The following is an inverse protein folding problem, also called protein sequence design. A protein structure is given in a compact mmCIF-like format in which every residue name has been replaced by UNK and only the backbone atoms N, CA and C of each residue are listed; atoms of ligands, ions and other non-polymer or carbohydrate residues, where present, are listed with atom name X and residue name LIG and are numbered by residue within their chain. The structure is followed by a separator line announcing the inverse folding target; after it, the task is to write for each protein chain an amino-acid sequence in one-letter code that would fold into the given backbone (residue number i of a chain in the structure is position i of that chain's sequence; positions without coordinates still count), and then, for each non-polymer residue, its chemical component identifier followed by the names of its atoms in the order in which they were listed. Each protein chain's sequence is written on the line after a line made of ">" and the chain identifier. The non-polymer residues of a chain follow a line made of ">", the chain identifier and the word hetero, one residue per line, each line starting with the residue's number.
data_IF_904134982879
#
_entry.id   IF_904134982879
#
_cell.length_a   1.000
_cell.length_b   1.000
_cell.length_c   1.000
_cell.angle_alpha   90.00
_cell.angle_beta   90.00
_cell.angle_gamma   90.00
#
_symmetry.space_group_name_H-M   'P 1'
#
loop_
_entity.id
_entity.type
_entity.pdbx_description
1 polymer ?
#
# COMPACT_ATOMS: atom_id res chain seq x y z
N UNK A 1 24.74 -16.76 11.46
CA UNK A 1 24.06 -17.53 12.63
C UNK A 1 23.58 -15.84 13.03
N UNK A 2 24.24 -14.75 13.54
CA UNK A 2 24.24 -13.65 14.01
C UNK A 2 23.20 -12.57 13.60
N UNK A 3 23.38 -12.83 12.17
CA UNK A 3 22.11 -12.46 11.40
C UNK A 3 20.71 -12.83 11.48
N UNK A 4 20.55 -13.93 11.86
CA UNK A 4 18.67 -14.13 12.17
C UNK A 4 19.01 -13.92 13.47
N UNK A 5 19.36 -13.89 14.27
CA UNK A 5 19.03 -13.22 15.88
C UNK A 5 18.31 -11.43 15.94
N UNK A 6 19.12 -11.21 14.66
CA UNK A 6 18.91 -9.24 14.62
C UNK A 6 17.56 -9.37 14.20
N UNK A 7 17.04 -9.91 13.22
CA UNK A 7 15.85 -9.86 12.48
C UNK A 7 14.59 -10.31 13.31
N UNK A 8 15.04 -12.03 14.07
CA UNK A 8 14.17 -12.68 14.78
C UNK A 8 13.69 -11.49 16.24
N UNK A 9 14.94 -10.64 16.70
CA UNK A 9 15.20 -9.80 17.88
C UNK A 9 13.92 -8.52 17.39
N UNK A 10 13.91 -7.94 16.19
CA UNK A 10 13.23 -6.57 15.55
C UNK A 10 11.47 -7.49 15.44
N UNK A 11 11.41 -8.71 15.29
CA UNK A 11 10.03 -9.19 14.95
C UNK A 11 9.36 -9.60 16.41
N UNK A 12 10.39 -9.69 17.71
CA UNK A 12 9.98 -10.00 18.81
C UNK A 12 9.49 -8.70 19.75
N UNK A 13 9.93 -7.21 18.78
CA UNK A 13 10.18 -6.71 20.25
C UNK A 13 8.55 -5.60 19.51
N UNK A 14 8.34 -5.87 17.98
CA UNK A 14 6.74 -5.83 17.61
C UNK A 14 5.10 -6.60 18.09
N UNK A 15 5.55 -7.71 18.85
CA UNK A 15 5.11 -8.49 18.89
C UNK A 15 4.79 -7.91 20.95
N UNK A 16 5.07 -6.85 21.23
CA UNK A 16 5.14 -6.67 23.13
C UNK A 16 4.49 -5.57 23.07
N UNK A 17 3.90 -4.89 22.12
CA UNK A 17 2.81 -3.62 21.86
C UNK A 17 1.41 -4.13 21.91
N UNK A 18 0.81 -5.42 22.68
CA UNK A 18 -0.46 -5.87 22.16
C UNK A 18 -1.23 -4.47 22.71
N UNK A 19 -1.29 -3.54 22.31
CA UNK A 19 -2.97 -2.69 22.29
C UNK A 19 -3.38 -3.21 21.12
N UNK A 20 -4.79 -4.07 21.59
CA UNK A 20 -5.53 -4.64 20.59
C UNK A 20 -6.34 -3.43 19.27
N UNK A 21 -5.30 -2.89 18.28
CA UNK A 21 -5.18 -1.82 17.04
C UNK A 21 -5.99 -3.10 16.45
N UNK A 22 -6.95 -3.33 15.70
CA UNK A 22 -7.43 -4.12 14.38
C UNK A 22 -6.72 -3.00 13.09
N UNK A 23 -6.58 -3.81 12.28
CA UNK A 23 -5.84 -3.51 11.40
C UNK A 23 -4.78 -3.25 11.13
N UNK A 24 -3.44 -3.68 11.91
CA UNK A 24 -2.31 -3.62 11.85
C UNK A 24 -2.17 -5.34 10.99
N UNK A 25 -1.06 -4.89 10.10
CA UNK A 25 -0.12 -5.96 9.85
C UNK A 25 1.26 -6.07 9.49
N UNK A 26 2.32 -7.04 9.70
CA UNK A 26 3.55 -6.70 8.91
C UNK A 26 3.80 -7.91 7.80
N UNK A 27 4.05 -7.33 6.72
CA UNK A 27 4.29 -8.45 5.89
C UNK A 27 5.64 -8.78 5.46
N UNK A 28 6.03 -10.03 4.50
CA UNK A 28 7.55 -9.59 4.20
C UNK A 28 7.69 -10.42 2.96
N UNK A 29 7.86 -9.97 1.91
CA UNK A 29 7.46 -10.46 0.27
C UNK A 29 8.70 -10.61 0.04
N UNK A 30 9.19 -11.73 -0.57
CA UNK A 30 10.33 -12.02 -1.00
C UNK A 30 10.01 -11.96 -2.68
N UNK A 31 11.25 -10.65 -3.69
CA UNK A 31 10.62 -10.76 -5.40
C UNK A 31 11.69 -12.01 -6.15
N UNK A 32 11.73 -13.09 -6.55
CA UNK A 32 12.58 -13.71 -7.15
C UNK A 32 12.98 -12.93 -8.22
N UNK A 33 12.39 -12.01 -9.34
CA UNK A 33 12.82 -11.79 -10.25
C UNK A 33 13.90 -10.33 -10.27
N UNK A 34 13.32 -8.91 -8.89
CA UNK A 34 14.69 -8.58 -8.58
C UNK A 34 15.75 -9.07 -7.48
N UNK A 35 15.22 -10.29 -6.96
CA UNK A 35 16.52 -10.95 -5.67
C UNK A 35 16.38 -10.00 -4.45
N UNK A 36 15.15 -9.39 -4.35
CA UNK A 36 15.25 -8.85 -2.97
C UNK A 36 14.44 -9.21 -2.12
N UNK A 37 14.02 -8.76 -0.88
CA UNK A 37 12.68 -9.09 0.27
C UNK A 37 12.24 -7.41 0.63
N UNK A 38 11.14 -7.62 1.08
CA UNK A 38 10.34 -5.95 1.19
C UNK A 38 9.57 -6.44 2.16
N UNK A 39 9.86 -5.82 3.57
CA UNK A 39 8.98 -5.77 4.27
C UNK A 39 8.55 -4.06 4.90
N UNK A 40 6.78 -4.77 5.18
CA UNK A 40 5.49 -3.80 4.94
C UNK A 40 5.05 -3.49 6.08
N UNK A 41 4.83 -2.94 6.53
CA UNK A 41 4.17 -2.29 7.70
C UNK A 41 3.05 -1.45 7.58
N UNK A 42 1.79 -1.79 7.70
CA UNK A 42 0.95 -1.40 7.72
C UNK A 42 -0.28 -1.48 8.42
N UNK A 43 -1.01 -0.05 8.45
CA UNK A 43 -1.99 -0.20 9.54
C UNK A 43 -3.48 0.59 8.47
N UNK A 44 -4.67 0.00 8.42
CA UNK A 44 -6.12 0.61 8.47
C UNK A 44 -6.59 0.77 10.09
N UNK A 45 -7.26 1.89 9.94
CA UNK A 45 -8.08 2.29 11.59
C UNK A 45 -9.23 3.33 10.88
N UNK A 46 -10.42 2.51 11.10
CA UNK A 46 -11.87 3.24 10.88
C UNK A 46 -11.98 3.82 12.29
N UNK A 47 -12.61 5.53 12.15
CA UNK A 47 -13.22 5.96 13.10
C UNK A 47 -14.49 6.49 13.23
N UNK A 48 -15.12 7.48 13.98
CA UNK A 48 -16.17 7.92 13.78
C UNK A 48 -16.38 9.00 12.76
N UNK A 49 -15.03 9.15 12.07
CA UNK A 49 -15.09 10.66 11.11
C UNK A 49 -14.67 10.60 9.51
N UNK A 50 -14.04 8.82 9.44
CA UNK A 50 -13.42 7.86 8.16
C UNK A 50 -12.40 7.17 9.19
N UNK A 51 -11.56 7.06 8.08
CA UNK A 51 -10.14 5.98 8.36
C UNK A 51 -8.92 6.77 8.59
N UNK A 52 -7.89 6.40 9.42
CA UNK A 52 -6.43 6.72 8.74
C UNK A 52 -5.93 5.21 8.12
N UNK A 53 -5.56 5.30 7.30
CA UNK A 53 -4.51 4.45 6.25
C UNK A 53 -2.81 4.89 6.62
N UNK A 54 -1.75 3.57 6.79
CA UNK A 54 -0.66 4.00 6.13
C UNK A 54 -0.06 2.69 5.97
N UNK A 55 1.52 2.83 5.18
CA UNK A 55 2.29 1.47 5.01
C UNK A 55 3.77 2.22 5.31
N UNK A 56 4.67 1.52 5.18
CA UNK A 56 6.03 1.52 5.36
C UNK A 56 6.70 0.55 4.35
N UNK A 57 7.13 0.60 3.42
CA UNK A 57 8.01 -0.55 2.88
C UNK A 57 9.65 -0.48 3.20
N UNK A 58 10.44 -1.22 3.69
CA UNK A 58 11.57 -1.75 3.75
C UNK A 58 12.11 -2.60 2.68
N UNK A 59 12.99 -2.24 1.82
CA UNK A 59 13.21 -3.11 0.85
C UNK A 59 15.20 -3.02 1.25
N UNK A 60 15.55 -4.83 1.24
CA UNK A 60 16.47 -5.22 1.42
C UNK A 60 17.30 -5.97 0.40
N UNK A 61 18.43 -5.79 0.10
CA UNK A 61 19.62 -5.90 -0.93
C UNK A 61 20.94 -5.77 -0.70
N UNK A 62 21.23 -7.23 -0.35
CA UNK A 62 21.09 -7.45 0.82
C UNK A 62 21.20 -6.93 2.20
N UNK A 63 20.74 -5.87 2.62
CA UNK A 63 21.28 -4.69 3.88
C UNK A 63 19.88 -4.03 3.17
N UNK A 64 19.42 -3.00 4.27
CA UNK A 64 18.17 -2.14 3.90
C UNK A 64 18.69 -1.06 3.00
N UNK A 65 17.73 -1.03 1.31
CA UNK A 65 18.50 -0.13 0.40
C UNK A 65 17.81 1.01 0.16
N UNK A 66 16.24 0.93 0.89
CA UNK A 66 15.17 1.84 0.10
C UNK A 66 14.62 1.66 1.42
N UNK A 67 13.24 2.65 1.44
CA UNK A 67 12.29 2.76 2.00
C UNK A 67 11.19 3.80 1.58
N UNK A 68 9.93 3.56 1.57
CA UNK A 68 8.71 4.05 0.75
C UNK A 68 7.62 4.17 1.93
N UNK A 69 6.80 5.15 1.77
CA UNK A 69 5.92 5.32 2.50
C UNK A 69 4.57 6.37 2.44
N UNK A 70 3.51 6.08 2.87
CA UNK A 70 2.13 6.79 2.70
C UNK A 70 1.96 6.87 3.89
N UNK A 71 0.96 8.32 4.24
CA UNK A 71 0.11 8.29 4.91
C UNK A 71 -1.14 9.04 4.80
N UNK A 72 -2.21 8.33 4.95
CA UNK A 72 -3.33 8.87 4.15
C UNK A 72 -4.77 9.40 4.75
N UNK A 73 -5.34 9.89 4.95
CA UNK A 73 -7.01 10.10 6.03
C UNK A 73 -7.64 10.43 5.11
N UNK A 74 -8.92 10.03 5.50
CA UNK A 74 -10.34 9.73 4.84
C UNK A 74 -11.10 10.84 5.91
N UNK A 75 -11.58 11.99 5.54
CA UNK A 75 -12.37 12.64 6.28
C UNK A 75 -14.40 12.05 5.65
N UNK A 76 -14.82 11.56 6.31
CA UNK A 76 -16.44 11.48 6.16
C UNK A 76 -17.39 12.28 6.97
N UNK A 77 -17.44 13.60 6.40
CA UNK A 77 -18.32 14.59 6.97
C UNK A 77 -20.19 14.59 6.56
N UNK A 78 -19.98 13.53 5.93
CA UNK A 78 -21.45 13.00 5.79
C UNK A 78 -21.94 11.67 6.41
N UNK A 79 -21.34 11.02 7.49
CA UNK A 79 -21.44 9.42 7.30
C UNK A 79 -23.20 9.45 8.06
N UNK A 80 -23.91 10.41 8.69
CA UNK A 80 -25.06 10.26 8.88
C UNK A 80 -26.19 10.87 7.96
N UNK A 81 -25.71 10.98 6.27
CA UNK A 81 -26.33 11.51 5.75
C UNK A 81 -26.77 10.36 4.41
N UNK A 82 -27.24 10.33 3.40
CA UNK A 82 -27.21 10.14 1.73
C UNK A 82 -26.06 10.02 0.81
N UNK A 83 -25.01 10.74 1.61
CA UNK A 83 -23.72 11.27 1.26
C UNK A 83 -22.63 10.15 1.82
N UNK A 84 -23.11 9.03 2.50
CA UNK A 84 -22.22 8.42 3.46
C UNK A 84 -21.08 7.36 3.16
N UNK A 85 -20.95 7.14 1.14
CA UNK A 85 -20.29 7.14 0.40
C UNK A 85 -19.49 8.05 0.35
N UNK A 86 -19.37 9.12 0.60
CA UNK A 86 -18.55 10.33 0.15
C UNK A 86 -17.33 10.92 1.11
N UNK A 87 -16.03 10.87 0.72
CA UNK A 87 -14.91 11.41 2.02
C UNK A 87 -14.31 12.41 1.00
N UNK A 88 -13.53 13.53 2.09
CA UNK A 88 -12.37 13.88 1.57
C UNK A 88 -11.42 13.19 1.76
N UNK A 89 -10.51 12.98 0.69
CA UNK A 89 -9.10 12.35 0.58
C UNK A 89 -7.99 13.53 0.80
N UNK A 90 -7.20 13.03 2.28
CA UNK A 90 -5.74 13.63 1.81
C UNK A 90 -4.80 12.92 2.38
N UNK A 91 -3.42 12.89 1.92
CA UNK A 91 -2.37 12.13 1.62
C UNK A 91 -0.82 12.67 1.25
N UNK A 92 0.29 12.41 1.51
CA UNK A 92 1.54 12.21 2.02
C UNK A 92 2.30 11.08 1.60
N UNK A 93 2.92 11.07 0.42
CA UNK A 93 3.93 10.02 0.28
C UNK A 93 5.38 10.60 0.16
N UNK A 94 6.06 9.71 0.41
CA UNK A 94 7.69 10.31 0.51
C UNK A 94 8.60 8.72 1.09
N UNK A 95 9.69 9.07 0.66
CA UNK A 95 10.99 8.02 0.96
C UNK A 95 12.18 8.03 0.20
N UNK A 96 13.19 7.09 0.65
CA UNK A 96 14.54 7.56 0.39
C UNK A 96 15.16 6.21 -0.05
N UNK A 97 16.06 5.96 -0.79
CA UNK A 97 17.18 5.14 -1.67
C UNK A 97 18.37 5.26 -1.29
N UNK A 98 19.41 3.91 -1.24
CA UNK A 98 20.68 5.03 -1.03
C UNK A 98 21.06 6.20 -1.91
N UNK A 99 21.48 6.93 -1.23
CA UNK A 99 22.18 8.13 -1.56
C UNK A 99 20.93 9.13 -2.61
N UNK A 100 19.75 8.56 -2.49
CA UNK A 100 18.29 9.30 -2.83
C UNK A 100 17.38 9.37 -1.82
N UNK A 101 16.84 10.73 -1.85
CA UNK A 101 15.63 10.85 -1.18
C UNK A 101 14.55 11.67 -2.15
N UNK A 102 13.22 10.69 -1.99
CA UNK A 102 11.84 10.28 -3.21
C UNK A 102 11.44 12.08 -3.17
N UNK A 103 10.88 12.96 -4.14
CA UNK A 103 9.99 13.81 -3.92
C UNK A 103 9.08 13.98 -3.07
N UNK A 104 9.27 15.05 -1.90
CA UNK A 104 7.74 14.79 -1.74
C UNK A 104 6.29 15.03 -2.10
N UNK A 105 5.08 14.08 -1.76
CA UNK A 105 4.22 14.17 -2.68
C UNK A 105 2.95 14.44 -1.90
N UNK A 106 1.94 15.19 -2.35
CA UNK A 106 1.02 15.72 -1.74
C UNK A 106 -0.29 15.57 -2.66
N UNK A 107 -1.37 14.63 -1.98
CA UNK A 107 -2.48 14.81 -2.44
C UNK A 107 -3.67 14.81 -1.94
N UNK A 108 -4.83 15.28 -2.13
CA UNK A 108 -6.03 16.07 -1.73
C UNK A 108 -7.03 15.77 -3.06
N UNK A 109 -8.45 15.03 -2.26
CA UNK A 109 -9.49 15.04 -3.18
C UNK A 109 -10.70 14.15 -2.45
N UNK A 110 -11.27 13.45 -3.47
CA UNK A 110 -12.80 13.27 -3.38
C UNK A 110 -12.31 11.34 -3.18
N UNK A 111 -12.99 10.73 -2.34
CA UNK A 111 -13.02 9.37 -2.34
C UNK A 111 -14.61 8.88 -2.22
N UNK A 112 -15.27 8.02 -3.09
CA UNK A 112 -16.10 6.90 -3.04
C UNK A 112 -15.64 5.75 -2.39
N UNK A 113 -16.23 5.37 -1.35
CA UNK A 113 -16.12 4.28 -0.68
C UNK A 113 -17.89 3.53 -1.04
N UNK A 114 -17.50 2.02 -1.29
CA UNK A 114 -18.61 1.00 -1.30
C UNK A 114 -18.25 -0.68 -0.54
N UNK A 115 -19.64 -0.59 -0.21
CA UNK A 115 -19.33 -2.31 0.67
C UNK A 115 -20.38 -2.84 0.17
N UNK A 116 -20.13 -4.80 0.05
CA UNK A 116 -21.08 -5.63 0.60
C UNK A 116 -21.90 -5.47 1.69
N UNK A 117 -23.16 -6.32 1.81
CA UNK A 117 -24.03 -5.82 2.89
C UNK A 117 -23.29 -6.79 4.21
N UNK A 118 -22.44 -7.39 4.47
CA UNK A 118 -22.11 -8.51 4.91
C UNK A 118 -20.74 -7.74 5.43
N UNK A 119 -19.67 -7.26 4.87
CA UNK A 119 -18.30 -6.60 4.86
C UNK A 119 -17.74 -7.41 4.45
N UNK A 120 -17.79 -8.38 3.90
CA UNK A 120 -16.60 -9.25 3.13
C UNK A 120 -16.23 -8.33 1.96
N UNK A 121 -16.57 -7.64 1.46
CA UNK A 121 -15.92 -6.93 0.36
C UNK A 121 -15.99 -5.72 0.14
N UNK A 122 -15.30 -4.83 -0.09
CA UNK A 122 -15.13 -3.05 0.24
C UNK A 122 -14.46 -2.79 -0.58
N UNK A 123 -14.66 -1.36 -1.20
CA UNK A 123 -13.36 -1.00 -1.95
C UNK A 123 -13.69 0.65 -2.41
N UNK A 124 -12.89 1.26 -2.78
CA UNK A 124 -13.08 3.04 -2.95
C UNK A 124 -12.20 3.39 -4.05
N UNK A 125 -13.05 4.39 -4.90
CA UNK A 125 -12.37 4.84 -5.76
C UNK A 125 -11.98 6.70 -5.44
N UNK A 126 -10.38 7.38 -5.20
CA UNK A 126 -10.41 8.19 -4.95
C UNK A 126 -9.46 9.07 -6.48
N UNK A 127 -10.28 10.12 -6.31
CA UNK A 127 -9.70 11.25 -7.72
C UNK A 127 -9.14 12.60 -6.66
N UNK A 128 -7.79 12.66 -7.16
CA UNK A 128 -7.21 13.60 -6.40
C UNK A 128 -6.72 14.29 -7.25
N UNK A 129 -6.11 15.85 -6.76
CA UNK A 129 -4.55 16.58 -7.17
C UNK A 129 -3.34 16.21 -6.52
N UNK A 130 -3.03 15.96 -7.20
CA UNK A 130 -1.05 15.52 -7.07
C UNK A 130 -0.62 16.06 -7.05
N UNK A 131 0.15 17.05 -6.19
CA UNK A 131 1.05 17.79 -5.38
C UNK A 131 2.56 17.03 -5.29
N UNK A 132 3.98 17.42 -6.39
CA UNK A 132 5.10 16.82 -6.16
C UNK A 132 6.11 18.17 -6.42
N UNK A 133 6.56 18.85 -5.56
CA UNK A 133 7.01 19.70 -5.70
C UNK A 133 8.63 19.64 -6.40
N UNK A 134 9.41 20.17 -7.28
CA UNK A 134 10.71 19.95 -8.02
C UNK A 134 10.66 19.26 -9.51
N UNK A 135 9.27 18.77 -9.48
CA UNK A 135 8.89 17.67 -10.87
C UNK A 135 9.55 18.88 -12.23
N UNK A 136 9.83 18.24 -13.07
CA UNK A 136 10.63 19.06 -14.35
C UNK A 136 9.81 18.10 -15.39
N UNK A 137 8.75 19.06 -16.28
CA UNK A 137 7.79 18.37 -17.13
C UNK A 137 9.24 17.98 -18.48
N UNK A 138 8.71 17.47 -19.53
CA UNK A 138 9.04 16.87 -20.90
C UNK A 138 9.65 18.56 -21.40
N UNK A 139 8.82 19.15 -21.40
CA UNK A 139 9.41 20.62 -21.92
C UNK A 139 10.53 21.62 -21.11
N UNK A 140 11.19 20.61 -19.84
CA UNK A 140 11.83 21.44 -19.35
C UNK A 140 11.53 22.76 -18.46
N UNK A 141 9.94 22.24 -18.08
CA UNK A 141 9.66 23.85 -17.30
C UNK A 141 8.80 22.46 -15.79
N UNK A 142 8.50 23.83 -15.11
CA UNK A 142 8.04 22.87 -14.28
C UNK A 142 6.81 22.57 -13.93
N UNK A 143 6.53 21.51 -13.59
CA UNK A 143 5.56 20.62 -13.82
C UNK A 143 4.69 19.56 -12.17
N UNK A 144 4.87 20.41 -11.07
CA UNK A 144 4.58 20.23 -10.05
C UNK A 144 2.65 19.89 -9.42
N UNK A 145 2.02 20.08 -10.64
CA UNK A 145 0.87 19.96 -10.48
C UNK A 145 0.15 18.86 -11.22
N UNK A 146 -0.12 18.03 -10.45
CA UNK A 146 -0.65 17.17 -11.44
C UNK A 146 -2.30 16.05 -11.05
N UNK A 147 -2.58 15.00 -11.31
CA UNK A 147 -3.41 14.26 -10.95
C UNK A 147 -3.40 12.91 -10.14
N UNK A 148 -4.19 11.87 -9.85
CA UNK A 148 -4.19 10.84 -9.48
C UNK A 148 -5.12 10.52 -8.95
N UNK A 149 -5.87 9.37 -9.94
CA UNK A 149 -6.84 8.56 -9.40
C UNK A 149 -6.50 6.94 -8.85
N UNK A 150 -6.82 6.40 -7.67
CA UNK A 150 -6.62 5.48 -6.88
C UNK A 150 -7.73 4.43 -7.14
N UNK A 151 -7.94 3.29 -7.49
CA UNK A 151 -8.53 2.46 -6.73
C UNK A 151 -7.96 1.57 -5.88
N UNK A 152 -8.89 1.00 -4.89
CA UNK A 152 -8.80 0.08 -3.74
C UNK A 152 -9.36 -0.95 -3.17
N UNK A 153 -9.13 -2.07 -3.11
CA UNK A 153 -10.09 -3.33 -3.15
C UNK A 153 -9.42 -4.33 -1.87
N UNK A 154 -11.00 -4.71 -1.08
CA UNK A 154 -10.51 -5.72 0.14
C UNK A 154 -11.34 -6.75 -0.56
N UNK A 155 -11.26 -7.99 -0.82
CA UNK A 155 -12.12 -9.31 -1.04
C UNK A 155 -12.00 -9.96 -0.45
N UNK A 156 -13.17 -10.50 0.44
CA UNK A 156 -12.96 -11.80 1.15
C UNK A 156 -14.14 -13.07 0.98
N UNK A 157 -13.28 -13.88 0.93
CA UNK A 157 -13.88 -15.31 0.14
C UNK A 157 -14.16 -16.40 0.97
N UNK A 158 -14.80 -17.81 0.90
CA UNK A 158 -15.08 -18.86 1.06
C UNK A 158 -14.83 -18.25 2.95
N UNK A 159 -15.74 -17.91 4.08
CA UNK A 159 -15.57 -17.38 5.21
C UNK A 159 -14.19 -16.90 5.40
N UNK A 160 -13.72 -16.06 5.35
CA UNK A 160 -12.43 -15.29 4.94
C UNK A 160 -10.72 -16.61 5.00
N UNK A 161 -11.41 -17.46 4.00
CA UNK A 161 -10.24 -18.66 3.89
C UNK A 161 -9.35 -17.70 2.90
N UNK A 162 -9.70 -17.32 1.92
CA UNK A 162 -8.94 -16.18 1.08
C UNK A 162 -8.93 -15.09 0.99
N UNK A 163 -8.08 -14.09 1.03
CA UNK A 163 -8.28 -12.47 0.98
C UNK A 163 -7.53 -12.04 -0.78
N UNK A 164 -8.33 -11.35 -0.96
CA UNK A 164 -7.78 -10.81 -2.59
C UNK A 164 -8.06 -9.28 -2.14
N UNK A 165 -6.85 -8.62 -2.22
CA UNK A 165 -7.14 -7.29 -1.79
C UNK A 165 -6.37 -6.69 -2.48
N UNK A 166 -6.00 -5.37 -2.68
CA UNK A 166 -5.12 -4.25 -3.66
C UNK A 166 -4.79 -2.75 -3.45
N UNK A 167 -4.42 -2.56 -4.60
CA UNK A 167 -4.67 -1.09 -4.83
C UNK A 167 -4.33 -1.19 -6.72
N UNK A 168 -5.32 0.16 -7.10
CA UNK A 168 -4.60 0.41 -8.70
C UNK A 168 -4.52 2.05 -8.79
N UNK A 169 -3.42 2.41 -9.20
CA UNK A 169 -3.04 3.72 -9.31
C UNK A 169 -2.87 4.27 -10.84
N UNK A 170 -2.97 5.39 -11.01
CA UNK A 170 -2.90 6.12 -12.26
C UNK A 170 -2.70 7.46 -12.35
N UNK A 171 -1.49 8.11 -12.24
CA UNK A 171 -1.63 9.26 -12.16
C UNK A 171 -0.40 9.88 -13.65
N UNK A 172 -0.27 11.16 -13.29
CA UNK A 172 0.05 11.75 -14.24
C UNK A 172 1.93 12.21 -13.18
N UNK A 173 2.81 12.28 -13.84
CA UNK A 173 4.05 12.26 -13.49
C UNK A 173 5.43 12.87 -14.64
N UNK A 174 5.63 13.62 -14.66
CA UNK A 174 6.70 13.66 -16.00
C UNK A 174 7.74 13.12 -15.77
N UNK A 175 8.76 12.04 -16.40
CA UNK A 175 10.06 11.49 -16.21
C UNK A 175 10.69 12.22 -17.47
N UNK A 176 11.12 12.77 -17.45
CA UNK A 176 11.85 13.56 -18.76
C UNK A 176 13.16 12.24 -19.15
N UNK A 177 13.65 11.70 -18.35
CA UNK A 177 14.77 10.68 -18.48
C UNK A 177 14.58 9.46 -19.27
N UNK A 178 12.80 9.24 -19.27
CA UNK A 178 12.01 7.99 -19.74
C UNK A 178 11.66 8.66 -20.99
N UNK A 179 11.24 9.96 -20.83
CA UNK A 179 10.28 10.56 -21.79
C UNK A 179 8.83 10.12 -21.56
N UNK A 180 8.42 9.97 -20.74
CA UNK A 180 6.80 9.11 -20.23
C UNK A 180 6.22 10.46 -19.27
N UNK A 181 4.70 10.82 -19.25
CA UNK A 181 3.82 11.53 -18.38
C UNK A 181 3.60 11.08 -17.59
N UNK A 182 3.01 9.34 -17.82
CA UNK A 182 1.51 8.78 -17.61
C UNK A 182 2.25 7.31 -16.74
N UNK A 183 1.72 7.18 -15.88
CA UNK A 183 2.33 5.92 -14.62
C UNK A 183 1.21 5.26 -14.42
N UNK A 184 1.19 3.74 -14.60
CA UNK A 184 0.08 2.73 -13.88
C UNK A 184 0.93 2.12 -13.10
N UNK A 185 0.05 1.41 -12.01
CA UNK A 185 0.80 0.47 -10.66
C UNK A 185 -0.43 -0.28 -10.54
N UNK A 186 -0.62 -1.39 -10.10
CA UNK A 186 -1.47 -2.34 -9.73
C UNK A 186 -0.70 -3.54 -8.95
N UNK A 187 -0.95 -3.36 -7.34
CA UNK A 187 -0.33 -4.76 -6.59
C UNK A 187 -1.41 -5.21 -6.58
N UNK A 188 -2.15 -6.61 -6.93
CA UNK A 188 -3.24 -7.34 -6.66
C UNK A 188 -2.46 -8.35 -5.49
N UNK A 189 -2.74 -8.82 -4.25
CA UNK A 189 -2.28 -9.53 -3.16
C UNK A 189 -3.61 -10.84 -3.17
N UNK A 190 -2.97 -11.85 -3.18
CA UNK A 190 -3.95 -13.01 -3.02
C UNK A 190 -2.94 -13.65 -1.37
N UNK A 191 -4.33 -13.93 -0.32
CA UNK A 191 -3.69 -14.15 0.83
C UNK A 191 -4.70 -15.28 1.33
N UNK A 192 -3.63 -16.94 1.92
CA UNK A 192 -4.73 -17.63 2.14
C UNK A 192 -4.62 -17.66 3.94
N UNK A 193 -5.66 -17.21 4.60
CA UNK A 193 -5.25 -16.98 6.17
C UNK A 193 -5.39 -18.54 6.63
N UNK A 194 -4.20 -18.71 7.21
CA UNK A 194 -3.77 -20.26 8.03
C UNK A 194 -4.94 -20.40 9.51
N UNK A 195 -5.21 -19.45 9.85
CA UNK A 195 -6.11 -19.41 11.13
C UNK A 195 -7.71 -19.87 10.79
N UNK A 196 -7.67 -20.16 10.13
CA UNK A 196 -9.26 -21.11 9.19
C UNK A 196 -9.01 -22.38 9.53
N UNK A 197 -7.66 -22.78 9.49
CA UNK A 197 -7.42 -24.55 9.60
C UNK A 197 -7.61 -24.51 11.27
N UNK A 198 -8.00 -25.82 11.32
CA UNK A 198 -8.50 -26.13 12.43
C UNK A 198 -7.52 -26.35 13.56
N UNK A 199 -7.41 -25.89 14.20
CA UNK A 199 -6.45 -25.92 15.55
C UNK A 199 -5.43 -24.38 15.64
N UNK A 200 -5.42 -24.12 14.31
CA UNK A 200 -4.83 -23.04 14.37
C UNK A 200 -5.25 -21.41 14.33
N UNK A 201 -6.65 -21.76 14.82
CA UNK A 201 -7.23 -20.20 15.15
C UNK A 201 -7.03 -19.06 15.44
N UNK A 202 -5.81 -19.36 16.46
CA UNK A 202 -5.02 -18.25 17.36
C UNK A 202 -3.59 -18.21 16.31
N UNK A 203 -3.62 -18.17 15.22
CA UNK A 203 -2.37 -18.16 14.27
C UNK A 203 -2.40 -17.03 13.07
N UNK A 204 -2.36 -15.70 13.38
CA UNK A 204 -2.70 -14.89 12.46
C UNK A 204 -2.09 -14.41 11.25
N UNK A 205 -1.40 -15.95 10.88
CA UNK A 205 -0.55 -15.50 9.86
C UNK A 205 -1.21 -15.94 8.69
N UNK A 206 -1.21 -15.60 7.18
CA UNK A 206 -1.43 -15.57 6.06
C UNK A 206 -0.22 -16.04 5.17
N UNK A 207 -0.52 -17.03 4.22
CA UNK A 207 0.83 -17.09 3.16
C UNK A 207 -0.12 -16.31 1.78
N UNK A 208 0.63 -16.14 0.70
CA UNK A 208 0.27 -15.69 -0.21
C UNK A 208 1.69 -15.26 -1.00
N UNK A 209 0.84 -14.05 -2.32
CA UNK A 209 1.73 -13.51 -3.44
C UNK A 209 1.14 -12.26 -3.32
N UNK A 210 2.04 -11.18 -3.46
CA UNK A 210 1.64 -9.79 -4.48
C UNK A 210 2.36 -9.99 -5.95
N UNK A 211 1.64 -9.12 -6.60
CA UNK A 211 1.85 -9.05 -8.48
C UNK A 211 2.01 -7.82 -8.38
N UNK A 212 2.91 -6.91 -8.64
CA UNK A 212 2.96 -5.57 -8.98
C UNK A 212 2.90 -6.12 -10.99
N UNK A 213 1.86 -5.22 -11.17
CA UNK A 213 1.20 -4.77 -12.99
C UNK A 213 1.88 -3.37 -13.10
N UNK A 214 3.23 -2.61 -13.38
CA UNK A 214 3.27 -1.52 -13.44
C UNK A 214 3.65 -1.17 -14.81
N UNK A 215 3.13 0.21 -15.60
CA UNK A 215 3.42 0.77 -16.41
C UNK A 215 4.40 2.58 -16.61
N UNK A 216 5.63 2.20 -17.03
CA UNK A 216 6.51 3.79 -17.21
C UNK A 216 6.29 4.03 -15.53
N UNK A 217 6.40 2.97 -14.37
CA UNK A 217 6.95 3.20 -12.93
C UNK A 217 8.22 3.87 -12.59
N UNK A 218 9.26 2.41 -12.41
CA UNK A 218 10.22 2.56 -12.47
C UNK A 218 10.89 2.76 -13.47
N UNK A 219 11.16 2.02 -14.72
CA UNK A 219 11.36 1.91 -16.03
C UNK A 219 10.60 2.51 -17.00
N UNK A 220 10.41 2.42 -18.50
CA UNK A 220 9.42 3.38 -19.25
C UNK A 220 9.16 1.12 -19.96
N UNK A 221 7.77 1.48 -20.24
CA UNK A 221 7.28 0.17 -20.55
C UNK A 221 6.60 -0.67 -19.63
N UNK A 222 6.26 -1.90 -19.92
CA UNK A 222 5.10 -2.63 -19.06
C UNK A 222 6.27 -3.34 -18.33
N UNK A 223 6.07 -3.38 -16.81
CA UNK A 223 6.33 -4.75 -16.19
C UNK A 223 5.49 -5.61 -14.75
N UNK A 224 6.02 -6.97 -15.18
CA UNK A 224 5.07 -7.49 -14.33
C UNK A 224 6.14 -8.35 -12.48
N UNK A 225 6.02 -8.20 -11.51
CA UNK A 225 7.23 -8.80 -10.91
C UNK A 225 6.30 -8.79 -9.77
N UNK A 226 5.67 -10.46 -10.01
CA UNK A 226 5.55 -11.36 -8.80
C UNK A 226 6.05 -11.54 -7.72
N UNK A 227 5.48 -11.74 -6.15
CA UNK A 227 6.13 -12.05 -4.96
C UNK A 227 5.60 -13.03 -4.37
N UNK A 228 6.31 -13.82 -3.48
CA UNK A 228 5.70 -14.76 -2.29
C UNK A 228 5.66 -13.83 -0.82
N UNK A 229 5.17 -14.27 -0.32
CA UNK A 229 4.86 -13.57 0.70
C UNK A 229 4.58 -13.86 2.53
N UNK A 230 4.43 -13.98 3.58
CA UNK A 230 3.89 -14.08 4.79
C UNK A 230 3.55 -12.61 5.17
N UNK A 231 1.84 -13.12 6.17
CA UNK A 231 1.55 -11.24 6.64
C UNK A 231 0.95 -12.06 8.10
N UNK A 232 1.34 -11.45 8.77
CA UNK A 232 0.66 -11.40 10.01
C UNK A 232 0.18 -10.27 10.85
N UNK A 233 -1.04 -10.39 11.16
CA UNK A 233 -2.11 -9.38 11.43
C UNK A 233 -2.11 -9.50 12.83
N UNK A 234 -2.30 -8.41 13.82
CA UNK A 234 -2.29 -7.97 15.21
C UNK A 234 -3.38 -8.18 15.79
#
# INVERSE_FOLDING_TARGET
>A
MKKLTTLLGLAAVCMLFSARVAGQNLQLHYDPVRNCATTTVEMFRPDAVGNTFFFVDIDYNPKASGAYWEISREFNFWADSKLDWLSVHVEYNGGLSTGLSYNNCWLGGLSYAGHSDDWSKTWSVSAMYKAIPGTIGLNGRSQAHNFQITGVWNLDFFDHWLSFNGFADFWREARPWQGTEFIFITEPQLWVNLNKIKGWENINLSVGTEVEFSCNFVNKGFYVMPTIGAKWTF
#
